data_IF_524552201162
#
_entry.id   IF_524552201162
#
_cell.length_a   1.000
_cell.length_b   1.000
_cell.length_c   1.000
_cell.angle_alpha   90.00
_cell.angle_beta   90.00
_cell.angle_gamma   90.00
#
_symmetry.space_group_name_H-M   'P 1'
#
loop_
_entity.id
_entity.type
_entity.pdbx_description
1 polymer ?
#
# COMPACT_ATOMS: atom_id res chain seq x y z
N UNK A 1 -22.45 16.63 9.66
CA UNK A 1 -21.01 16.67 8.35
C UNK A 1 -21.50 15.55 7.12
N UNK A 2 -21.88 16.23 5.98
CA UNK A 2 -22.29 14.75 4.62
C UNK A 2 -21.05 14.15 4.29
N UNK A 3 -21.08 13.75 3.71
CA UNK A 3 -19.93 12.80 2.73
C UNK A 3 -18.99 13.56 2.27
N UNK A 4 -19.66 14.60 1.48
CA UNK A 4 -18.92 15.94 0.71
C UNK A 4 -17.94 16.25 1.58
N UNK A 5 -18.26 17.16 2.46
CA UNK A 5 -17.49 17.57 3.35
C UNK A 5 -16.25 16.52 4.16
N UNK A 6 -17.08 15.47 4.16
CA UNK A 6 -15.97 14.60 4.83
C UNK A 6 -14.80 14.15 3.82
N UNK A 7 -14.96 14.05 2.34
CA UNK A 7 -14.35 13.60 1.39
C UNK A 7 -13.33 14.79 0.78
N UNK A 8 -14.00 16.06 0.82
CA UNK A 8 -13.13 17.23 0.91
C UNK A 8 -12.12 17.65 1.87
N UNK A 9 -12.67 17.22 3.40
CA UNK A 9 -11.42 17.41 4.29
C UNK A 9 -10.47 16.16 4.48
N UNK A 10 -10.91 15.10 3.79
CA UNK A 10 -9.92 14.33 3.65
C UNK A 10 -8.96 14.21 2.25
N UNK A 11 -9.25 15.11 1.48
CA UNK A 11 -8.58 15.55 -0.04
C UNK A 11 -7.69 16.79 0.46
N UNK A 12 -7.77 17.76 1.40
CA UNK A 12 -7.04 19.16 2.05
C UNK A 12 -6.00 18.80 2.81
N UNK A 13 -6.56 17.19 4.04
CA UNK A 13 -5.36 17.00 4.68
C UNK A 13 -4.87 15.97 3.59
N UNK A 14 -4.44 15.22 3.01
CA UNK A 14 -4.05 14.19 2.08
C UNK A 14 -2.10 14.97 1.90
N UNK A 15 -1.86 14.00 2.33
CA UNK A 15 -0.17 14.26 2.17
C UNK A 15 0.27 14.60 0.79
N UNK A 16 1.26 15.65 0.57
CA UNK A 16 1.10 16.04 -0.94
C UNK A 16 2.84 15.64 -1.04
N UNK A 17 2.98 14.38 -1.74
CA UNK A 17 4.31 13.98 -1.74
C UNK A 17 4.78 14.97 -3.39
N UNK A 18 6.72 14.99 -3.45
CA UNK A 18 7.21 16.10 -4.43
C UNK A 18 7.70 14.62 -5.41
N UNK A 19 7.01 15.02 -6.82
CA UNK A 19 7.07 13.68 -8.23
C UNK A 19 8.26 14.47 -8.65
N UNK A 20 9.69 14.00 -8.90
CA UNK A 20 10.69 14.82 -9.58
C UNK A 20 11.33 13.35 -10.27
N UNK A 21 12.00 14.18 -11.26
CA UNK A 21 13.03 12.70 -11.84
C UNK A 21 13.55 11.47 -11.02
N UNK A 22 13.97 11.91 -9.77
CA UNK A 22 14.42 11.05 -8.95
C UNK A 22 13.59 10.63 -7.77
N UNK A 23 12.18 11.02 -7.57
CA UNK A 23 11.30 10.18 -6.98
C UNK A 23 10.98 9.18 -7.29
N UNK A 24 10.60 7.56 -6.31
CA UNK A 24 10.81 6.41 -6.71
C UNK A 24 9.22 6.51 -5.86
N UNK A 25 7.91 6.18 -6.27
CA UNK A 25 6.84 5.83 -5.44
C UNK A 25 6.34 4.45 -5.66
N UNK A 26 5.67 3.45 -5.04
CA UNK A 26 5.11 2.08 -5.28
C UNK A 26 3.78 2.28 -4.39
N UNK A 27 2.74 2.66 -4.95
CA UNK A 27 1.61 1.83 -4.27
C UNK A 27 1.29 0.79 -4.12
N UNK A 28 0.87 0.41 -3.14
CA UNK A 28 -0.01 -1.16 -2.50
C UNK A 28 -0.87 -1.30 -2.14
N UNK A 29 -2.09 -1.36 -2.49
CA UNK A 29 -3.44 -1.91 -1.98
C UNK A 29 -4.31 -3.21 -1.78
N UNK A 30 -5.10 -3.64 -1.10
CA UNK A 30 -5.37 -4.70 -1.14
C UNK A 30 -4.77 -6.33 -1.57
N UNK A 31 -3.40 -6.05 -0.42
CA UNK A 31 -2.75 -7.18 -0.19
C UNK A 31 -3.14 -8.67 0.44
N UNK A 32 -4.46 -7.96 1.18
CA UNK A 32 -4.75 -9.12 2.26
C UNK A 32 -3.97 -10.20 2.25
N UNK A 33 -2.89 -9.76 3.01
CA UNK A 33 -1.50 -10.28 4.32
C UNK A 33 -2.05 -10.97 5.22
N UNK A 34 -2.39 -12.41 4.88
CA UNK A 34 -3.23 -13.45 5.67
C UNK A 34 -2.42 -14.09 6.85
N UNK A 35 -2.89 -15.23 7.62
CA UNK A 35 -2.21 -15.76 8.48
C UNK A 35 -1.83 -17.22 8.08
N UNK A 36 -1.81 -17.16 6.14
CA UNK A 36 -1.41 -18.69 5.69
C UNK A 36 -1.69 -19.41 5.75
N UNK A 37 -3.37 -19.37 6.03
CA UNK A 37 -4.40 -20.90 6.26
C UNK A 37 -4.25 -21.43 4.72
N UNK A 38 -5.43 -22.06 4.49
CA UNK A 38 -5.56 -22.34 2.71
C UNK A 38 -6.38 -21.21 2.32
N UNK A 39 -7.06 -20.50 3.09
CA UNK A 39 -7.96 -19.77 2.63
C UNK A 39 -6.77 -18.35 2.92
N UNK A 40 -5.68 -18.07 2.86
CA UNK A 40 -4.99 -17.39 2.65
C UNK A 40 -4.72 -16.92 0.90
N UNK A 41 -5.52 -16.06 0.59
CA UNK A 41 -5.12 -15.76 -1.06
C UNK A 41 -3.74 -15.31 -1.22
N UNK A 42 -2.99 -14.26 -0.58
CA UNK A 42 -1.54 -13.81 -0.48
C UNK A 42 -0.82 -15.06 -0.45
N UNK A 43 -0.87 -15.95 0.36
CA UNK A 43 0.35 -16.97 0.69
C UNK A 43 0.86 -17.53 -0.57
N UNK A 44 -0.12 -17.62 -1.87
CA UNK A 44 0.52 -17.73 -3.02
C UNK A 44 1.48 -16.86 -3.45
N UNK A 45 1.62 -15.76 -3.43
CA UNK A 45 1.87 -14.25 -4.07
C UNK A 45 2.92 -13.85 -3.04
N UNK A 46 3.44 -14.56 -1.69
CA UNK A 46 3.96 -13.92 -0.81
C UNK A 46 5.60 -13.84 -1.59
N UNK A 47 6.13 -14.52 -1.87
CA UNK A 47 7.66 -14.90 -2.07
C UNK A 47 7.73 -13.63 -3.81
N UNK A 48 6.91 -13.60 -4.18
CA UNK A 48 6.99 -12.36 -5.60
C UNK A 48 6.64 -11.31 -4.76
N UNK A 49 5.66 -10.71 -3.89
CA UNK A 49 5.60 -9.87 -2.81
C UNK A 49 6.85 -9.50 -2.40
N UNK A 50 7.21 -10.76 -1.57
CA UNK A 50 8.82 -10.34 -0.97
C UNK A 50 10.33 -9.87 -1.57
N UNK A 51 10.00 -10.40 -3.22
CA UNK A 51 11.11 -9.96 -4.13
C UNK A 51 11.00 -8.79 -4.64
N UNK A 52 9.33 -8.07 -4.84
CA UNK A 52 8.99 -6.48 -5.00
C UNK A 52 9.53 -5.92 -3.64
N UNK A 53 9.18 -5.58 -2.56
CA UNK A 53 9.83 -4.66 -1.83
C UNK A 53 11.10 -5.28 -1.40
N UNK A 54 11.60 -6.10 -1.48
CA UNK A 54 13.01 -6.17 -1.53
C UNK A 54 13.95 -5.25 -2.73
N UNK A 55 13.41 -5.33 -3.31
CA UNK A 55 13.88 -4.24 -4.79
C UNK A 55 13.31 -2.97 -4.23
N UNK A 56 12.54 -3.16 -4.28
CA UNK A 56 11.54 -1.37 -3.81
C UNK A 56 12.64 -0.73 -2.41
N UNK A 57 12.88 -1.53 -1.15
CA UNK A 57 13.56 -1.19 -0.13
C UNK A 57 15.61 -0.82 -0.58
N UNK A 58 15.83 -2.02 -1.23
CA UNK A 58 17.30 -1.25 -1.83
C UNK A 58 17.63 -0.54 -2.45
N UNK A 59 16.41 0.03 -3.72
CA UNK A 59 16.78 1.22 -4.31
C UNK A 59 15.55 2.25 -3.80
N UNK A 60 15.65 2.64 -2.43
CA UNK A 60 15.00 4.25 -2.22
C UNK A 60 13.39 4.23 -2.65
N UNK A 61 12.95 3.13 -2.90
CA UNK A 61 11.70 3.44 -3.50
C UNK A 61 10.64 4.08 -1.98
N UNK A 62 9.53 5.27 -2.05
CA UNK A 62 8.99 5.50 -0.91
C UNK A 62 7.90 4.35 -1.01
N UNK A 63 7.17 3.60 -0.04
CA UNK A 63 6.09 2.74 0.14
C UNK A 63 5.21 3.88 0.68
N UNK A 64 3.65 3.57 -0.13
CA UNK A 64 2.71 3.85 0.09
C UNK A 64 1.53 2.61 0.20
N UNK A 65 0.88 2.24 1.34
CA UNK A 65 0.25 1.86 0.99
C UNK A 65 -1.21 2.75 1.41
N UNK A 66 -2.25 1.80 0.85
CA UNK A 66 -3.57 2.56 0.56
C UNK A 66 -4.64 1.76 1.06
N UNK A 67 -4.98 0.44 1.78
CA UNK A 67 -5.31 0.13 2.74
C UNK A 67 -5.79 -1.38 2.53
N UNK A 68 -6.62 -2.48 3.12
CA UNK A 68 -6.69 -3.57 2.96
C UNK A 68 -5.27 -4.37 3.13
N UNK A 69 -4.52 -4.33 3.53
CA UNK A 69 -3.15 -4.25 3.55
C UNK A 69 -2.70 -6.21 4.38
N UNK A 70 -3.58 -6.25 5.22
CA UNK A 70 -3.47 -7.61 6.41
C UNK A 70 -4.80 -7.54 6.75
N UNK A 71 -4.86 -9.43 6.54
CA UNK A 71 -6.15 -9.50 7.02
C UNK A 71 -6.03 -9.59 8.98
N UNK A 72 -6.86 -8.99 9.29
CA UNK A 72 -6.96 -9.09 10.91
C UNK A 72 -8.15 -10.19 11.15
N UNK A 73 -8.03 -11.25 10.67
CA UNK A 73 -9.49 -12.18 10.64
C UNK A 73 -9.07 -13.91 11.08
#
# INVERSE_FOLDING_TARGET
>A
MGYASRLDKAFEKAPVLPLTRHTKYILMSDCHRGVGNTNDNFLKNQHLYMAAMQHYYRNNYIYIELGDGDELW
#
